data_IF_626511457402
#
_entry.id   IF_626511457402
#
_cell.length_a   1.000
_cell.length_b   1.000
_cell.length_c   1.000
_cell.angle_alpha   90.00
_cell.angle_beta   90.00
_cell.angle_gamma   90.00
#
_symmetry.space_group_name_H-M   'P 1'
#
loop_
_entity.id
_entity.type
_entity.pdbx_description
1 polymer ?
#
# COMPACT_ATOMS: atom_id res chain seq x y z
N UNK A 1 5.52 -14.14 -10.10
CA UNK A 1 6.80 -13.61 -10.23
C UNK A 1 6.90 -13.42 -8.91
N UNK A 2 5.88 -12.22 -8.71
CA UNK A 2 6.49 -11.16 -7.37
C UNK A 2 6.59 -11.64 -6.33
N UNK A 3 5.80 -12.94 -5.47
CA UNK A 3 5.81 -13.37 -4.54
C UNK A 3 6.82 -14.90 -4.68
N UNK A 4 7.27 -15.20 -5.56
CA UNK A 4 8.55 -15.82 -5.61
C UNK A 4 9.78 -15.48 -5.89
N UNK A 5 10.02 -14.00 -6.18
CA UNK A 5 11.01 -12.91 -6.02
C UNK A 5 11.10 -12.83 -4.21
N UNK A 6 10.13 -12.23 -3.67
CA UNK A 6 10.45 -12.19 -2.49
C UNK A 6 10.72 -13.73 -1.34
N UNK A 7 10.07 -14.61 -1.74
CA UNK A 7 10.27 -15.65 -0.73
C UNK A 7 11.81 -15.95 -1.02
N UNK A 8 12.09 -15.98 -2.44
CA UNK A 8 13.42 -16.54 -2.73
C UNK A 8 14.75 -15.20 -2.08
N UNK A 9 14.36 -13.99 -2.10
CA UNK A 9 15.08 -13.22 -1.10
C UNK A 9 15.30 -13.43 -0.01
N UNK A 10 13.63 -13.48 0.73
CA UNK A 10 13.97 -13.45 2.06
C UNK A 10 14.57 -15.67 2.32
N UNK A 11 14.20 -16.32 1.74
CA UNK A 11 15.31 -17.53 2.00
C UNK A 11 16.58 -17.39 1.74
N UNK A 12 16.87 -16.66 0.62
CA UNK A 12 18.67 -16.51 0.42
C UNK A 12 19.00 -15.26 1.94
N UNK A 13 18.52 -14.18 2.20
CA UNK A 13 18.72 -13.71 3.52
C UNK A 13 18.70 -14.57 4.43
N UNK A 14 18.11 -15.20 4.73
CA UNK A 14 17.77 -16.58 6.11
C UNK A 14 19.09 -17.31 5.92
N UNK A 15 19.01 -17.97 4.83
CA UNK A 15 20.29 -18.97 4.72
C UNK A 15 21.99 -18.37 4.92
N UNK A 16 21.87 -17.23 4.53
CA UNK A 16 23.32 -16.13 4.67
C UNK A 16 23.19 -15.61 6.18
N UNK A 17 22.22 -15.02 7.14
CA UNK A 17 22.31 -14.81 8.23
C UNK A 17 21.63 -15.41 9.40
N UNK A 18 21.43 -16.79 8.97
CA UNK A 18 21.32 -18.15 9.75
C UNK A 18 19.97 -17.32 10.77
N UNK A 19 18.97 -16.36 10.54
CA UNK A 19 18.30 -15.60 11.14
C UNK A 19 16.70 -16.03 10.51
N UNK A 20 16.12 -16.41 11.24
CA UNK A 20 14.48 -16.85 10.94
C UNK A 20 13.20 -15.55 11.10
N UNK A 21 13.37 -15.14 9.80
CA UNK A 21 12.76 -13.44 9.44
C UNK A 21 10.76 -13.81 9.66
N UNK A 22 10.43 -13.41 11.02
CA UNK A 22 9.30 -13.04 11.07
C UNK A 22 8.24 -12.41 10.14
N UNK A 23 7.63 -12.31 8.92
CA UNK A 23 6.87 -11.41 8.14
C UNK A 23 6.12 -10.57 9.31
N UNK A 24 6.07 -9.03 9.22
CA UNK A 24 5.71 -8.13 10.20
C UNK A 24 5.83 -6.79 9.58
N UNK A 25 5.59 -5.68 10.08
CA UNK A 25 6.14 -4.25 10.12
C UNK A 25 7.07 -3.66 9.91
N UNK A 26 8.25 -4.66 10.44
CA UNK A 26 9.60 -4.62 9.37
C UNK A 26 9.99 -4.98 8.34
N UNK A 27 9.53 -6.11 8.08
CA UNK A 27 9.71 -6.51 6.87
C UNK A 27 8.98 -6.13 5.85
N UNK A 28 7.70 -5.71 6.11
CA UNK A 28 6.98 -4.09 5.06
C UNK A 28 8.04 -3.14 4.93
N UNK A 29 8.13 -2.66 6.08
CA UNK A 29 9.08 -1.07 5.71
C UNK A 29 10.49 -1.38 4.86
N UNK A 30 11.40 -2.79 5.49
CA UNK A 30 12.38 -2.87 4.32
C UNK A 30 12.14 -2.98 2.91
N UNK A 31 11.23 -4.10 3.02
CA UNK A 31 10.65 -4.34 1.47
C UNK A 31 10.32 -2.82 0.67
N UNK A 32 9.32 -1.99 1.36
CA UNK A 32 9.50 0.15 0.87
C UNK A 32 10.31 0.55 0.57
N UNK A 33 11.58 -0.04 1.18
CA UNK A 33 12.81 1.03 1.24
C UNK A 33 13.59 0.46 -0.09
N UNK A 34 14.02 -0.66 0.32
CA UNK A 34 14.68 -1.39 -1.35
C UNK A 34 13.57 -1.05 -2.32
N UNK A 35 12.26 -1.07 -2.08
CA UNK A 35 12.15 -0.71 -3.42
C UNK A 35 11.98 1.09 -3.71
N UNK A 36 11.51 1.86 -2.83
CA UNK A 36 11.55 3.23 -3.09
C UNK A 36 12.78 4.14 -3.55
N UNK A 37 13.94 3.57 -2.35
CA UNK A 37 15.53 3.86 -2.93
C UNK A 37 15.78 4.43 -4.51
N UNK A 38 15.30 3.57 -5.00
CA UNK A 38 15.48 3.29 -6.42
C UNK A 38 14.96 5.01 -7.04
N UNK A 39 13.70 4.99 -7.16
CA UNK A 39 13.36 6.31 -7.17
C UNK A 39 13.97 7.84 -6.58
N UNK A 40 14.10 7.93 -4.93
CA UNK A 40 14.44 8.81 -4.33
C UNK A 40 15.99 8.99 -5.06
N UNK A 41 16.99 8.08 -5.02
CA UNK A 41 18.14 8.25 -6.02
C UNK A 41 18.25 8.84 -7.45
N UNK A 42 17.28 8.73 -8.32
CA UNK A 42 16.88 9.42 -9.10
C UNK A 42 16.44 10.43 -9.27
N UNK A 43 15.37 10.58 -8.62
CA UNK A 43 15.44 12.17 -7.97
C UNK A 43 16.35 13.27 -7.40
N UNK A 44 17.53 12.45 -6.50
CA UNK A 44 18.52 13.28 -5.70
C UNK A 44 19.73 13.59 -6.67
N UNK A 45 19.93 12.24 -7.48
CA UNK A 45 20.88 12.58 -8.74
C UNK A 45 20.35 13.73 -9.78
N UNK A 46 19.29 13.76 -9.93
CA UNK A 46 19.01 14.84 -10.73
C UNK A 46 19.15 16.40 -10.43
N UNK A 47 19.07 16.32 -8.94
CA UNK A 47 19.28 17.55 -8.23
C UNK A 47 20.80 17.78 -7.77
N UNK A 48 21.79 17.28 -7.73
CA UNK A 48 22.83 17.23 -7.82
C UNK A 48 23.73 17.23 -8.90
N UNK A 49 23.06 17.13 -10.23
CA UNK A 49 23.61 17.18 -11.20
C UNK A 49 22.77 18.51 -12.27
N UNK A 50 22.54 19.30 -11.32
CA UNK A 50 21.83 20.98 -11.68
C UNK A 50 22.66 21.90 -10.24
N UNK A 51 23.71 20.93 -9.72
CA UNK A 51 24.25 21.75 -8.67
C UNK A 51 25.50 22.66 -9.18
N UNK A 52 26.14 24.12 -8.98
CA UNK A 52 27.30 24.47 -9.00
C UNK A 52 28.33 23.52 -8.29
N UNK A 53 29.33 22.66 -8.72
CA UNK A 53 30.34 22.64 -7.99
C UNK A 53 31.17 23.45 -7.16
N UNK A 54 31.15 24.99 -8.17
CA UNK A 54 32.25 26.02 -7.23
C UNK A 54 31.93 26.12 -5.88
N UNK A 55 30.96 25.96 -5.70
CA UNK A 55 30.63 26.30 -3.86
C UNK A 55 31.30 25.04 -3.34
N UNK A 56 31.65 24.15 -4.04
CA UNK A 56 32.17 23.05 -3.31
C UNK A 56 33.57 23.01 -2.53
N UNK A 57 34.34 23.66 -4.35
CA UNK A 57 35.71 23.89 -4.40
C UNK A 57 35.82 25.40 -3.86
N UNK A 58 35.06 26.06 -3.75
CA UNK A 58 35.08 27.61 -2.51
C UNK A 58 35.12 27.45 -1.21
N UNK A 59 34.62 25.92 -0.63
CA UNK A 59 34.70 25.22 0.43
C UNK A 59 35.96 25.10 1.26
N UNK A 60 36.60 24.43 -0.07
CA UNK A 60 37.93 23.89 -0.15
C UNK A 60 39.32 24.71 -0.22
N UNK A 61 38.56 25.83 -0.53
CA UNK A 61 39.31 26.83 -0.56
C UNK A 61 39.82 27.51 0.63
N UNK A 62 38.63 27.58 1.83
CA UNK A 62 38.28 28.27 2.83
C UNK A 62 39.14 26.96 4.07
N UNK A 63 39.82 26.02 3.73
CA UNK A 63 40.21 25.22 4.48
C UNK A 63 39.47 24.25 4.87
N UNK A 64 38.18 23.45 4.60
CA UNK A 64 37.58 22.75 4.65
C UNK A 64 37.97 21.42 3.85
N UNK A 65 37.62 20.20 4.89
CA UNK A 65 38.05 18.49 3.88
C UNK A 65 36.70 18.56 3.34
N UNK A 66 36.55 17.62 2.26
CA UNK A 66 35.23 17.11 1.86
C UNK A 66 34.47 16.58 2.56
N UNK A 67 34.53 15.97 3.78
CA UNK A 67 33.33 15.36 4.93
C UNK A 67 32.84 17.12 5.42
N UNK A 68 33.51 17.99 5.74
CA UNK A 68 32.48 19.38 6.38
C UNK A 68 32.16 20.05 5.18
N UNK A 69 33.10 19.89 3.92
CA UNK A 69 32.12 20.70 2.51
C UNK A 69 30.66 20.10 2.35
N UNK A 70 30.59 18.71 2.69
CA UNK A 70 29.65 17.94 1.84
C UNK A 70 28.87 18.17 3.21
N UNK A 71 28.53 18.06 4.24
CA UNK A 71 27.79 17.85 5.31
C UNK A 71 27.15 19.62 5.50
N UNK A 72 28.34 20.36 5.13
CA UNK A 72 27.91 21.99 5.56
C UNK A 72 27.39 23.03 4.40
N UNK A 73 27.83 22.41 2.99
CA UNK A 73 27.73 23.22 1.72
C UNK A 73 26.34 22.24 1.00
N UNK A 74 27.07 21.02 0.33
CA UNK A 74 26.57 20.01 -0.27
C UNK A 74 25.00 19.83 -0.25
N UNK A 75 25.11 19.10 1.18
CA UNK A 75 24.09 18.69 2.17
C UNK A 75 22.95 19.22 1.89
N UNK A 76 22.98 20.93 2.52
CA UNK A 76 21.75 22.05 2.64
C UNK A 76 21.22 22.27 1.52
N UNK A 77 22.36 22.14 0.38
CA UNK A 77 21.71 22.50 -0.87
C UNK A 77 21.00 21.43 -1.90
N UNK A 78 21.24 20.22 -1.45
CA UNK A 78 20.63 18.81 -1.62
C UNK A 78 19.16 18.98 -1.08
N UNK A 79 19.29 19.27 0.17
CA UNK A 79 18.03 18.86 1.00
C UNK A 79 16.82 19.10 0.61
N UNK A 80 16.40 20.35 -0.42
CA UNK A 80 15.08 20.49 -1.21
C UNK A 80 14.51 19.22 -1.65
N UNK A 81 16.08 18.93 -2.66
CA UNK A 81 16.02 17.31 -3.52
C UNK A 81 15.53 16.05 -2.90
N UNK A 82 16.10 15.69 -1.85
CA UNK A 82 16.29 14.72 -0.80
C UNK A 82 14.40 14.69 -0.64
N UNK A 83 14.00 15.67 0.05
CA UNK A 83 12.45 16.02 0.59
C UNK A 83 12.31 15.79 -0.55
N UNK A 84 11.64 16.79 -1.90
CA UNK A 84 11.01 15.94 -3.49
C UNK A 84 11.06 14.70 -3.14
N UNK A 85 12.45 13.48 -2.83
CA UNK A 85 12.40 12.28 -3.13
C UNK A 85 11.80 11.63 -1.89
N UNK A 86 11.76 12.24 -0.81
CA UNK A 86 11.23 11.73 0.16
C UNK A 86 9.87 11.71 -0.02
N UNK A 87 9.13 12.64 -0.48
CA UNK A 87 7.59 13.26 -0.48
C UNK A 87 7.27 11.92 -2.13
N UNK A 88 8.24 11.64 -2.27
CA UNK A 88 7.53 10.84 -3.55
C UNK A 88 7.67 9.26 -3.24
N UNK A 89 8.63 9.10 -2.51
CA UNK A 89 8.94 7.56 -1.89
C UNK A 89 7.51 7.64 -0.52
N UNK A 90 7.31 8.56 0.33
CA UNK A 90 6.12 8.02 1.40
C UNK A 90 4.73 8.15 0.26
N UNK A 91 4.40 8.93 -0.78
CA UNK A 91 3.50 8.44 -1.74
C UNK A 91 3.51 7.41 -2.65
N UNK A 92 4.37 7.12 -3.19
CA UNK A 92 4.46 5.61 -3.66
C UNK A 92 4.84 4.51 -2.64
N UNK A 93 4.82 4.24 -1.25
CA UNK A 93 4.49 3.78 0.05
C UNK A 93 2.76 3.45 0.36
N UNK A 94 2.30 4.73 0.24
CA UNK A 94 0.75 5.15 0.74
C UNK A 94 0.02 4.16 0.09
N UNK A 95 0.40 3.94 -1.30
CA UNK A 95 -0.68 2.78 -2.12
C UNK A 95 -0.20 2.07 -2.58
N UNK A 96 0.86 1.28 -2.55
CA UNK A 96 1.31 -0.10 -2.65
C UNK A 96 1.35 -1.37 -2.05
N UNK A 97 -0.07 -1.92 -2.51
CA UNK A 97 -0.85 -3.07 -1.70
C UNK A 97 -0.02 -4.11 -2.04
N UNK A 98 0.56 -4.13 -3.46
CA UNK A 98 1.46 -5.36 -3.90
C UNK A 98 2.85 -5.69 -3.13
N UNK A 99 3.38 -5.24 -2.80
CA UNK A 99 4.85 -5.34 -1.79
C UNK A 99 4.21 -5.40 -0.39
N UNK A 100 3.47 -4.69 -0.42
CA UNK A 100 2.72 -4.88 1.45
C UNK A 100 1.86 -5.99 1.52
N UNK A 101 1.39 -6.57 0.18
CA UNK A 101 0.51 -8.02 0.92
C UNK A 101 1.61 -9.21 0.13
N UNK A 102 2.52 -9.00 -0.16
CA UNK A 102 3.51 -10.75 0.18
C UNK A 102 4.00 -10.48 1.09
N UNK A 103 4.39 -9.31 1.54
CA UNK A 103 5.37 -8.80 2.84
C UNK A 103 4.51 -8.88 3.91
N UNK A 104 3.40 -9.10 4.06
CA UNK A 104 2.72 -8.59 5.60
C UNK A 104 2.89 -10.11 6.22
N UNK A 105 2.60 -10.04 7.50
CA UNK A 105 2.79 -10.48 8.62
C UNK A 105 1.37 -11.15 9.13
N UNK A 106 0.96 -12.07 9.52
CA UNK A 106 -0.25 -12.21 10.36
C UNK A 106 -0.72 -11.45 11.58
N UNK A 107 -1.31 -10.17 11.58
CA UNK A 107 -1.82 -9.23 12.49
C UNK A 107 -1.72 -8.01 11.94
N UNK A 108 -0.51 -8.08 11.15
CA UNK A 108 0.28 -6.74 10.20
C UNK A 108 -0.59 -6.52 9.28
N UNK A 109 -2.07 -5.71 9.07
CA UNK A 109 -2.80 -4.80 7.94
C UNK A 109 -2.70 -3.70 7.93
N UNK A 110 -2.10 -3.21 6.93
CA UNK A 110 -1.90 -1.72 6.74
C UNK A 110 -3.44 -1.21 6.42
N UNK A 111 -3.74 0.34 5.97
CA UNK A 111 -4.68 0.94 5.45
C UNK A 111 -4.89 0.02 3.72
N UNK A 112 -4.02 0.18 2.87
CA UNK A 112 -4.19 -0.31 1.67
C UNK A 112 -4.96 -2.45 1.57
N UNK A 113 -4.29 -2.95 2.34
CA UNK A 113 -4.75 -4.20 2.96
C UNK A 113 -6.14 -4.60 3.24
N UNK A 114 -6.30 -3.44 4.61
CA UNK A 114 -7.77 -3.28 4.86
C UNK A 114 -8.68 -3.05 3.81
N UNK A 115 -8.79 -1.93 2.90
CA UNK A 115 -9.55 -1.18 1.95
C UNK A 115 -9.89 -2.50 1.10
N UNK A 116 -8.55 -3.57 0.43
CA UNK A 116 -8.35 -4.33 -0.40
C UNK A 116 -9.71 -5.34 0.06
N UNK A 117 -9.39 -5.62 2.10
CA UNK A 117 -10.11 -6.80 2.71
C UNK A 117 -11.20 -6.76 2.78
N UNK A 118 -12.20 -5.31 2.97
CA UNK A 118 -13.66 -4.88 2.47
C UNK A 118 -13.78 -5.08 1.50
N UNK A 119 -13.16 -4.74 0.16
CA UNK A 119 -13.89 -4.69 -0.92
C UNK A 119 -13.93 -6.33 -1.16
N UNK A 120 -13.32 -7.47 -0.60
CA UNK A 120 -13.31 -8.81 -1.01
C UNK A 120 -14.09 -9.33 0.12
N UNK A 121 -14.61 -8.69 1.10
CA UNK A 121 -15.69 -9.28 2.76
C UNK A 121 -17.18 -8.75 1.30
N UNK A 122 -17.66 -9.23 0.76
CA UNK A 122 -18.51 -9.08 0.02
C UNK A 122 -20.04 -9.45 0.75
N UNK A 123 -21.07 -9.07 0.60
CA UNK A 123 -21.71 -9.77 2.11
C UNK A 123 -21.89 -10.57 1.46
N UNK A 124 -22.39 -11.79 2.73
CA UNK A 124 -22.09 -12.85 2.99
C UNK A 124 -23.15 -13.67 1.98
N UNK A 125 -23.17 -14.44 1.44
CA UNK A 125 -23.84 -15.01 0.55
C UNK A 125 -25.23 -15.91 1.58
N UNK A 126 -25.42 -16.23 2.59
CA UNK A 126 -26.13 -16.00 3.87
C UNK A 126 -27.06 -14.74 3.68
N UNK A 127 -26.25 -13.79 3.80
CA UNK A 127 -27.40 -12.22 3.89
C UNK A 127 -28.44 -12.35 2.57
N UNK A 128 -27.82 -12.65 1.64
CA UNK A 128 -28.40 -12.92 0.32
C UNK A 128 -29.61 -13.61 0.45
N UNK A 129 -28.99 -15.09 0.49
CA UNK A 129 -30.02 -15.92 0.89
C UNK A 129 -31.93 -15.65 1.54
N UNK A 130 -31.24 -15.32 2.57
CA UNK A 130 -32.44 -14.62 3.57
C UNK A 130 -32.98 -13.54 2.65
N UNK A 131 -32.46 -12.58 2.03
CA UNK A 131 -33.33 -11.22 1.65
C UNK A 131 -33.74 -12.20 0.25
N UNK A 132 -33.62 -12.63 -0.62
CA UNK A 132 -34.02 -13.67 -1.28
C UNK A 132 -35.80 -14.37 -1.04
N UNK A 133 -35.56 -14.67 0.04
CA UNK A 133 -36.47 -15.94 0.90
C UNK A 133 -37.59 -14.73 1.35
N UNK A 134 -37.03 -13.37 1.97
CA UNK A 134 -37.99 -12.57 2.81
C UNK A 134 -38.96 -12.29 1.43
N UNK A 135 -38.07 -11.75 0.07
CA UNK A 135 -39.19 -11.46 -1.05
C UNK A 135 -39.91 -12.13 -1.44
N UNK A 136 -39.39 -12.96 -1.64
CA UNK A 136 -40.30 -14.49 -1.80
C UNK A 136 -41.51 -14.35 -1.38
N UNK A 137 -41.32 -14.58 -0.08
CA UNK A 137 -42.39 -14.76 1.17
C UNK A 137 -43.33 -13.52 1.37
N UNK A 138 -42.66 -12.24 1.07
CA UNK A 138 -43.42 -11.46 0.64
C UNK A 138 -44.50 -11.30 -0.62
N UNK A 139 -43.81 -11.63 -1.12
CA UNK A 139 -44.17 -11.71 -2.66
C UNK A 139 -45.37 -12.77 -2.62
N UNK A 140 -46.04 -14.10 -2.00
CA UNK A 140 -46.56 -15.27 -1.82
C UNK A 140 -47.85 -14.51 -0.96
N UNK A 141 -47.44 -13.78 -0.25
CA UNK A 141 -48.27 -13.23 1.08
C UNK A 141 -49.26 -12.20 0.20
N UNK A 142 -48.57 -11.04 -0.60
CA UNK A 142 -49.50 -10.73 -1.29
C UNK A 142 -50.24 -10.75 -2.36
N UNK A 143 -49.67 -11.79 -3.08
CA UNK A 143 -50.23 -13.01 -4.20
C UNK A 143 -51.44 -13.94 -3.72
N UNK A 144 -51.34 -13.89 -2.20
CA UNK A 144 -52.55 -14.70 -1.78
C UNK A 144 -53.69 -13.96 -1.33
N UNK A 145 -53.20 -12.38 -0.47
CA UNK A 145 -54.27 -11.62 -0.25
C UNK A 145 -55.22 -10.87 -1.34
N UNK A 146 -54.65 -10.64 -2.77
CA UNK A 146 -54.82 -10.12 -3.86
C UNK A 146 -56.39 -11.32 -4.46
N UNK A 147 -55.65 -12.55 -4.84
CA UNK A 147 -56.60 -14.00 -4.91
C UNK A 147 -57.78 -13.87 -3.93
N UNK A 148 -57.41 -13.49 -2.49
CA UNK A 148 -58.58 -13.59 -1.94
C UNK A 148 -59.73 -12.34 -2.20
N UNK A 149 -59.26 -11.13 -2.40
CA UNK A 149 -59.89 -9.91 -2.26
C UNK A 149 -60.65 -10.46 -3.93
N UNK A 150 -59.86 -10.83 -5.03
CA UNK A 150 -60.81 -11.30 -5.77
C UNK A 150 -61.79 -12.03 -5.89
N UNK A 151 -61.55 -13.28 -5.21
CA UNK A 151 -62.76 -14.15 -4.34
C UNK A 151 -64.21 -13.63 -4.49
N UNK A 152 -63.68 -12.68 -3.06
CA UNK A 152 -64.68 -12.11 -2.17
C UNK A 152 -65.71 -11.00 -2.88
N UNK A 153 -65.37 -10.86 -4.41
CA UNK A 153 -65.59 -9.23 -5.53
C UNK A 153 -66.50 -10.62 -6.42
N UNK A 154 -66.39 -11.72 -6.77
CA UNK A 154 -66.48 -12.70 -7.68
C UNK A 154 -67.64 -13.26 -6.63
N UNK A 155 -68.43 -13.83 -5.53
CA UNK A 155 -69.25 -14.32 -4.98
C UNK A 155 -70.24 -13.23 -4.49
N UNK A 156 -70.32 -11.63 -4.73
CA UNK A 156 -71.04 -10.86 -4.42
C UNK A 156 -71.77 -10.09 -5.87
N UNK A 157 -71.62 -10.89 -6.74
CA UNK A 157 -72.68 -10.72 -7.95
C UNK A 157 -73.36 -12.19 -8.22
#
# INVERSE_FOLDING_TARGET
>A
ALAVFFNLVFEGVQSLLGVRWVPGFATIIIAHVAFNISFVAIVVRARLATMDPTLEEAAGDLGANPMVAFWKVTFPILMPGVLAGGLLAFTLSLDDFVVTFFNAGVGTTTLPLYVYGMLKQRVPPEINAISTLMIAASIALVGASLIFQRSEARDRT
#
